data_IF_723824758243
#
_entry.id   IF_723824758243
#
_cell.length_a   1.000
_cell.length_b   1.000
_cell.length_c   1.000
_cell.angle_alpha   90.00
_cell.angle_beta   90.00
_cell.angle_gamma   90.00
#
_symmetry.space_group_name_H-M   'P 1'
#
loop_
_entity.id
_entity.type
_entity.pdbx_description
1 polymer ?
#
# COMPACT_ATOMS: atom_id res chain seq x y z
N UNK A 1 42.33 -15.17 -30.74
CA UNK A 1 41.38 -15.62 -31.04
C UNK A 1 40.39 -15.25 -29.78
N UNK A 2 40.41 -14.00 -29.88
CA UNK A 2 39.70 -12.82 -30.45
C UNK A 2 37.84 -12.90 -29.42
N UNK A 3 38.09 -12.14 -28.41
CA UNK A 3 37.38 -11.25 -27.84
C UNK A 3 37.38 -9.89 -27.86
N UNK A 4 38.14 -9.46 -28.35
CA UNK A 4 38.74 -7.86 -28.08
C UNK A 4 39.22 -6.71 -29.52
N UNK A 5 38.08 -7.33 -30.51
CA UNK A 5 38.27 -6.49 -31.92
C UNK A 5 36.89 -6.39 -32.53
N UNK A 6 36.23 -5.26 -31.63
CA UNK A 6 35.13 -4.40 -32.78
C UNK A 6 35.19 -3.16 -32.04
N UNK A 7 35.36 -2.68 -32.87
CA UNK A 7 36.01 -0.89 -32.76
C UNK A 7 34.69 -0.61 -31.89
N UNK A 8 34.88 1.15 -31.18
CA UNK A 8 33.58 2.08 -30.21
C UNK A 8 33.71 2.55 -31.68
N UNK A 9 32.97 3.04 -32.08
CA UNK A 9 32.08 4.38 -32.97
C UNK A 9 30.87 4.31 -32.99
N UNK A 10 29.69 4.18 -32.19
CA UNK A 10 28.53 4.21 -32.41
C UNK A 10 27.99 4.27 -30.67
N UNK A 11 28.97 4.75 -29.67
CA UNK A 11 29.07 3.98 -28.35
C UNK A 11 28.71 4.81 -27.29
N UNK A 12 28.47 5.98 -27.37
CA UNK A 12 27.63 6.90 -25.95
C UNK A 12 26.18 7.31 -26.33
N UNK A 13 25.87 7.38 -27.31
CA UNK A 13 24.56 7.83 -27.72
C UNK A 13 23.78 6.59 -27.99
N UNK A 14 24.05 5.12 -28.10
CA UNK A 14 23.53 3.95 -28.25
C UNK A 14 23.27 3.46 -26.60
N UNK A 15 24.09 3.91 -25.34
CA UNK A 15 24.52 3.44 -24.46
C UNK A 15 23.55 4.56 -23.66
N UNK A 16 23.63 6.08 -23.81
CA UNK A 16 23.34 6.39 -22.85
C UNK A 16 21.35 6.45 -23.91
N UNK A 17 20.89 6.11 -24.38
CA UNK A 17 19.46 5.85 -25.20
C UNK A 17 18.73 4.64 -24.38
N UNK A 18 19.70 3.68 -24.73
CA UNK A 18 19.71 2.32 -23.61
C UNK A 18 19.28 2.74 -22.01
N UNK A 19 20.40 3.40 -21.54
CA UNK A 19 19.98 3.54 -20.27
C UNK A 19 18.55 4.67 -19.79
N UNK A 20 18.77 5.26 -20.90
CA UNK A 20 17.17 6.54 -20.77
C UNK A 20 16.26 5.11 -20.76
N UNK A 21 15.73 4.19 -21.83
CA UNK A 21 15.01 3.93 -21.75
C UNK A 21 14.99 2.64 -20.65
N UNK A 22 16.04 2.17 -20.13
CA UNK A 22 15.28 1.31 -19.04
C UNK A 22 15.24 1.85 -17.57
N UNK A 23 15.91 3.13 -17.62
CA UNK A 23 15.44 4.50 -16.12
C UNK A 23 13.63 4.37 -16.37
N UNK A 24 13.68 4.76 -17.79
CA UNK A 24 11.99 4.93 -18.30
C UNK A 24 11.37 3.55 -17.84
N UNK A 25 11.45 2.59 -18.20
CA UNK A 25 11.01 1.48 -17.90
C UNK A 25 10.86 1.25 -16.47
N UNK A 26 11.72 1.72 -15.24
CA UNK A 26 12.07 1.05 -14.24
C UNK A 26 11.46 2.70 -13.15
N UNK A 27 10.91 3.48 -13.89
CA UNK A 27 10.62 4.62 -13.34
C UNK A 27 9.04 4.35 -13.43
N UNK A 28 8.41 3.92 -14.78
CA UNK A 28 6.94 3.44 -14.92
C UNK A 28 6.29 2.17 -13.86
N UNK A 29 7.48 1.60 -13.80
CA UNK A 29 7.28 0.26 -13.28
C UNK A 29 7.36 0.77 -11.65
N UNK A 30 7.93 1.85 -11.25
CA UNK A 30 7.70 1.98 -9.57
C UNK A 30 6.16 2.77 -9.63
N UNK A 31 6.06 3.63 -10.36
CA UNK A 31 4.84 4.75 -10.09
C UNK A 31 3.97 3.07 -10.42
N UNK A 32 4.16 2.28 -11.14
CA UNK A 32 2.74 1.30 -11.40
C UNK A 32 2.42 0.95 -9.90
N UNK A 33 3.32 0.63 -9.53
CA UNK A 33 3.38 -0.02 -8.04
C UNK A 33 2.90 0.55 -6.81
N UNK A 34 3.55 1.49 -6.72
CA UNK A 34 2.78 2.79 -5.57
C UNK A 34 1.83 2.97 -6.14
N UNK A 35 1.14 3.12 -7.46
CA UNK A 35 -0.47 3.73 -7.84
C UNK A 35 -1.07 2.34 -7.45
N UNK A 36 -0.34 1.11 -7.45
CA UNK A 36 -1.48 -0.30 -7.29
C UNK A 36 -1.35 -0.17 -5.83
N UNK A 37 -0.43 0.39 -5.14
CA UNK A 37 -0.35 0.04 -3.33
C UNK A 37 -1.37 1.60 -2.59
N UNK A 38 -1.76 2.87 -3.75
CA UNK A 38 -2.41 3.27 -3.03
C UNK A 38 -4.19 3.19 -3.41
N UNK A 39 -4.28 2.34 -4.65
CA UNK A 39 -5.73 2.15 -4.95
C UNK A 39 -6.11 0.81 -4.27
N UNK A 40 -5.23 -0.30 -3.50
CA UNK A 40 -5.46 -1.04 -2.68
C UNK A 40 -5.83 -0.56 -1.33
N UNK A 41 -4.93 0.48 -0.61
CA UNK A 41 -5.26 1.46 0.47
C UNK A 41 -6.87 2.15 0.16
N UNK A 42 -7.31 2.54 -1.06
CA UNK A 42 -8.44 3.59 -0.70
C UNK A 42 -9.24 2.58 -0.78
N UNK A 43 -9.27 1.60 -1.68
CA UNK A 43 -10.57 0.57 -2.47
C UNK A 43 -10.04 -0.83 -2.06
N UNK A 44 -9.33 -1.21 -1.00
CA UNK A 44 -9.35 -2.40 -0.42
C UNK A 44 -8.98 -3.20 -1.32
N UNK A 45 -9.45 -4.51 -1.64
CA UNK A 45 -9.61 -5.66 -2.72
C UNK A 45 -10.88 -5.60 -3.17
N UNK A 46 -11.01 -4.84 -4.95
CA UNK A 46 -12.42 -4.66 -4.82
C UNK A 46 -12.93 -6.15 -5.51
N UNK A 47 -12.65 -7.09 -4.89
CA UNK A 47 -13.65 -8.39 -5.38
C UNK A 47 -14.07 -9.01 -4.27
N UNK A 48 -13.81 -8.30 -2.54
CA UNK A 48 -13.79 -8.64 -1.55
C UNK A 48 -14.27 -7.50 -0.43
N UNK A 49 -15.35 -7.46 -0.52
CA UNK A 49 -16.23 -6.08 0.36
C UNK A 49 -15.96 -7.02 1.71
N UNK A 50 -15.68 -5.88 2.41
CA UNK A 50 -15.61 -6.22 3.56
C UNK A 50 -16.93 -5.77 4.55
N UNK A 51 -17.11 -6.86 5.16
CA UNK A 51 -18.62 -6.60 6.06
C UNK A 51 -17.83 -6.71 7.68
N UNK A 52 -17.91 -5.09 8.13
CA UNK A 52 -18.18 -4.89 9.56
C UNK A 52 -18.96 -5.56 10.51
N UNK A 53 -18.81 -6.47 11.52
CA UNK A 53 -19.49 -6.98 12.44
C UNK A 53 -19.47 -6.33 13.16
N UNK A 54 -20.44 -5.44 14.27
CA UNK A 54 -20.85 -4.73 15.13
C UNK A 54 -19.93 -5.21 16.64
N UNK A 55 -19.79 -6.35 16.72
CA UNK A 55 -18.87 -6.64 17.80
C UNK A 55 -17.40 -6.19 17.36
N UNK A 56 -16.72 -6.16 16.56
CA UNK A 56 -15.54 -5.49 16.40
C UNK A 56 -15.31 -3.92 17.13
N UNK A 57 -16.94 -3.30 16.96
CA UNK A 57 -16.55 -1.37 17.46
C UNK A 57 -16.37 -1.17 18.99
N UNK A 58 -15.75 -1.89 19.72
CA UNK A 58 -15.10 -1.70 21.14
C UNK A 58 -14.95 -0.27 20.77
N UNK A 59 -15.10 0.49 22.32
CA UNK A 59 -14.71 1.54 22.79
C UNK A 59 -12.97 2.05 22.31
N UNK A 60 -12.27 0.71 22.56
CA UNK A 60 -10.76 1.18 22.00
C UNK A 60 -10.75 0.90 20.82
N UNK A 61 -11.37 0.34 20.01
CA UNK A 61 -11.14 0.10 18.56
C UNK A 61 -11.29 1.37 18.02
N UNK A 62 -12.55 1.90 18.71
CA UNK A 62 -13.72 2.73 18.24
C UNK A 62 -12.47 4.06 18.43
N UNK A 63 -11.72 4.24 19.39
CA UNK A 63 -11.06 5.27 19.91
C UNK A 63 -9.79 5.42 18.97
N UNK A 64 -9.03 4.45 18.80
CA UNK A 64 -7.63 4.51 18.37
C UNK A 64 -8.34 4.90 16.68
N UNK A 65 -9.41 3.96 16.24
CA UNK A 65 -9.57 4.50 14.49
C UNK A 65 -9.50 6.05 14.56
N UNK A 66 -10.85 6.85 15.19
CA UNK A 66 -10.51 7.85 15.61
C UNK A 66 -9.38 9.11 15.64
N UNK A 67 -8.52 8.27 16.77
CA UNK A 67 -7.50 8.98 16.69
C UNK A 67 -6.49 8.92 15.35
N UNK A 68 -6.42 7.61 14.94
CA UNK A 68 -5.39 7.29 13.26
C UNK A 68 -6.12 8.37 12.43
N UNK A 69 -7.38 8.65 12.17
CA UNK A 69 -8.30 9.77 11.48
C UNK A 69 -7.55 10.53 11.20
N UNK A 70 -7.95 11.42 12.83
CA UNK A 70 -8.07 12.54 12.94
C UNK A 70 -6.25 13.43 12.89
N UNK A 71 -5.70 12.40 14.01
CA UNK A 71 -4.03 12.85 13.42
C UNK A 71 -3.31 12.70 11.78
N UNK A 72 -3.55 11.85 11.58
CA UNK A 72 -3.69 10.77 10.51
C UNK A 72 -2.42 10.60 10.31
N UNK A 73 -2.16 9.47 11.69
CA UNK A 73 -1.11 8.47 12.37
C UNK A 73 -1.47 7.23 12.39
N UNK A 74 -1.11 7.03 10.25
CA UNK A 74 -1.27 5.59 10.18
C UNK A 74 -0.27 4.57 10.43
N UNK A 75 0.92 5.40 10.83
CA UNK A 75 1.77 4.27 11.58
C UNK A 75 1.39 3.75 12.68
N UNK A 76 -0.16 4.34 13.12
CA UNK A 76 -0.13 3.28 14.38
C UNK A 76 -1.57 2.07 13.97
N UNK A 77 -1.24 1.88 12.69
CA UNK A 77 -2.57 0.80 12.15
C UNK A 77 -2.00 -0.62 12.65
N UNK A 78 -1.00 -0.99 12.84
CA UNK A 78 -0.44 -2.39 13.25
C UNK A 78 -1.56 -2.33 14.89
N UNK A 79 -1.20 -1.19 15.74
CA UNK A 79 -1.84 -0.94 16.96
C UNK A 79 -3.47 -1.46 17.03
N UNK A 80 -4.23 -1.00 15.94
CA UNK A 80 -5.32 -1.12 15.49
C UNK A 80 -5.51 -2.42 14.88
N UNK A 81 -4.78 -3.27 14.59
CA UNK A 81 -4.91 -4.49 14.13
C UNK A 81 -5.49 -5.24 15.48
N UNK A 82 -4.33 -5.43 16.60
CA UNK A 82 -4.61 -5.84 17.56
C UNK A 82 -5.12 -5.94 18.41
N UNK A 83 -6.12 -4.67 18.60
CA UNK A 83 -7.27 -4.28 18.92
C UNK A 83 -8.46 -4.79 18.66
N UNK A 84 -8.54 -5.15 17.31
CA UNK A 84 -9.34 -5.61 16.57
C UNK A 84 -9.37 -7.06 16.60
N UNK A 85 -8.18 -7.65 16.55
CA UNK A 85 -8.08 -9.40 16.81
C UNK A 85 -8.46 -9.44 18.38
N UNK A 86 -8.49 -8.61 19.50
CA UNK A 86 -8.83 -8.52 20.75
C UNK A 86 -10.53 -8.65 20.38
N UNK A 87 -10.82 -8.07 19.77
CA UNK A 87 -12.25 -7.61 19.61
C UNK A 87 -13.21 -8.87 19.04
N UNK A 88 -11.94 -9.63 18.46
CA UNK A 88 -12.66 -10.71 17.83
C UNK A 88 -12.44 -11.03 16.46
N UNK A 89 -12.15 -9.80 15.82
CA UNK A 89 -12.10 -9.44 14.06
C UNK A 89 -10.76 -10.71 13.66
N UNK A 90 -11.46 -11.72 12.85
CA UNK A 90 -10.70 -12.81 12.19
C UNK A 90 -10.25 -12.82 10.62
N UNK A 91 -10.77 -11.37 10.39
CA UNK A 91 -10.82 -11.11 8.84
C UNK A 91 -9.27 -10.89 8.79
N UNK A 92 -8.79 -11.83 7.70
CA UNK A 92 -7.30 -11.72 7.45
C UNK A 92 -7.01 -10.86 6.54
N UNK A 93 -7.66 -10.31 5.41
CA UNK A 93 -7.68 -9.09 4.76
C UNK A 93 -7.49 -7.58 5.20
N UNK A 94 -8.19 -7.54 6.66
CA UNK A 94 -8.28 -6.34 7.72
C UNK A 94 -7.02 -6.55 8.04
N UNK A 95 -7.06 -7.39 8.67
CA UNK A 95 -5.81 -7.55 10.13
C UNK A 95 -4.91 -7.36 8.82
N UNK A 96 -4.47 -8.02 7.58
CA UNK A 96 -3.02 -7.91 7.02
C UNK A 96 -2.74 -6.51 6.32
N UNK A 97 -3.88 -6.09 6.59
CA UNK A 97 -4.02 -4.55 5.41
C UNK A 97 -2.74 -3.71 6.89
N UNK A 98 -3.80 -3.71 7.95
CA UNK A 98 -3.44 -2.80 8.98
C UNK A 98 -1.89 -2.97 9.61
N UNK A 99 -1.47 -4.00 9.17
CA UNK A 99 0.12 -4.76 9.35
C UNK A 99 0.81 -4.24 8.77
N UNK A 100 0.61 -4.00 7.32
CA UNK A 100 1.17 -4.15 5.88
C UNK A 100 2.00 -2.79 6.22
N UNK A 101 3.09 -2.85 5.39
CA UNK A 101 3.85 -1.36 5.50
C UNK A 101 3.64 -0.61 4.45
N UNK A 102 2.24 -0.90 3.41
CA UNK A 102 1.89 -0.06 2.39
C UNK A 102 1.45 1.88 2.48
N UNK A 103 1.31 2.08 1.59
CA UNK A 103 0.96 3.78 2.04
C UNK A 103 -0.23 3.93 2.57
N UNK A 104 -0.70 4.65 3.74
CA UNK A 104 -1.64 4.30 4.27
C UNK A 104 -2.14 5.98 4.18
N UNK A 105 -3.39 6.30 3.38
CA UNK A 105 -3.50 7.69 3.35
C UNK A 105 -4.99 7.42 3.89
N UNK A 106 -5.60 9.11 3.83
CA UNK A 106 -6.89 9.56 4.14
C UNK A 106 -7.94 8.63 3.38
N UNK A 107 -8.65 7.77 3.31
CA UNK A 107 -8.94 6.84 2.27
C UNK A 107 -8.77 5.65 2.57
N UNK A 108 -7.94 5.23 3.69
CA UNK A 108 -7.91 3.94 4.40
C UNK A 108 -9.31 3.31 4.27
N UNK A 109 -9.58 2.23 3.79
CA UNK A 109 -10.50 1.54 3.35
C UNK A 109 -10.96 0.78 4.80
N UNK A 110 -9.90 0.19 5.17
CA UNK A 110 -10.18 -0.25 7.41
C UNK A 110 -10.74 0.98 7.96
N UNK A 111 -9.96 1.85 7.88
CA UNK A 111 -10.28 3.34 8.79
C UNK A 111 -11.60 3.55 8.17
N UNK A 112 -12.13 4.04 6.89
CA UNK A 112 -13.01 4.87 7.03
C UNK A 112 -14.67 3.90 7.03
N UNK A 113 -14.28 2.14 7.24
CA UNK A 113 -15.52 1.46 6.96
C UNK A 113 -15.90 1.55 8.99
N UNK A 114 -14.41 1.64 9.82
CA UNK A 114 -14.52 1.33 11.02
C UNK A 114 -15.45 2.91 11.51
N UNK A 115 -15.42 3.81 10.81
CA UNK A 115 -16.06 5.45 10.76
C UNK A 115 -17.61 5.58 10.26
N UNK A 116 -17.73 4.69 9.94
CA UNK A 116 -18.81 4.29 8.92
C UNK A 116 -18.88 5.89 7.88
N UNK A 117 -17.43 5.99 7.34
CA UNK A 117 -17.47 7.07 6.29
C UNK A 117 -17.55 6.63 4.67
N UNK A 118 -18.31 7.22 3.99
CA UNK A 118 -18.59 6.61 2.34
C UNK A 118 -17.15 7.23 1.89
#
# INVERSE_FOLDING_TARGET
MIYWAIKPDASSVLVAAYMALKTFSSDKEMVQEKTAQLLRDIFGTPFRPVTLIPAWLTPTVVALTTGIYTDRAFDRLPILADALQDAGCDNDDILAHCRGDGPHVRGCWVVDALLAKE
#
